data_IF_935434454810
#
_entry.id   IF_935434454810
#
_cell.length_a   1.000
_cell.length_b   1.000
_cell.length_c   1.000
_cell.angle_alpha   90.00
_cell.angle_beta   90.00
_cell.angle_gamma   90.00
#
_symmetry.space_group_name_H-M   'P 1'
#
loop_
_entity.id
_entity.type
_entity.pdbx_description
1 polymer ?
#
# COMPACT_ATOMS: atom_id res chain seq x y z
N UNK A 1 27.44 -81.23 42.83
CA UNK A 1 28.45 -80.52 41.76
C UNK A 1 28.38 -78.80 42.42
N UNK A 2 29.50 -78.72 43.08
CA UNK A 2 29.50 -77.14 43.85
C UNK A 2 29.52 -76.12 42.93
N UNK A 3 28.61 -75.07 42.68
CA UNK A 3 28.76 -73.82 41.84
C UNK A 3 30.35 -73.00 42.49
N UNK A 4 30.55 -72.84 41.57
CA UNK A 4 31.77 -71.86 41.81
C UNK A 4 31.17 -70.78 42.65
N UNK A 5 31.78 -70.72 44.14
CA UNK A 5 31.43 -68.81 44.58
C UNK A 5 32.57 -68.05 44.24
N UNK A 6 32.21 -66.72 43.23
CA UNK A 6 33.00 -65.63 42.80
C UNK A 6 33.08 -65.02 44.19
N UNK A 7 34.05 -65.21 44.61
CA UNK A 7 34.42 -64.38 45.59
C UNK A 7 34.66 -62.89 45.25
N UNK A 8 34.09 -61.69 44.84
CA UNK A 8 33.94 -60.62 44.41
C UNK A 8 34.59 -59.93 46.01
N UNK A 9 35.96 -59.83 45.17
CA UNK A 9 36.96 -58.59 47.21
C UNK A 9 35.86 -57.04 47.34
N UNK A 10 35.53 -56.57 48.53
CA UNK A 10 34.74 -55.54 48.74
C UNK A 10 35.31 -54.26 48.20
N UNK A 11 35.99 -54.21 47.79
CA UNK A 11 36.58 -53.16 46.93
C UNK A 11 36.02 -53.19 45.64
N UNK A 12 36.06 -53.78 44.79
CA UNK A 12 35.18 -54.21 43.40
C UNK A 12 33.81 -54.09 43.61
N UNK A 13 33.21 -54.61 44.79
CA UNK A 13 31.75 -54.39 45.08
C UNK A 13 31.59 -52.64 45.63
N UNK A 14 32.28 -51.98 46.12
CA UNK A 14 32.06 -51.04 46.69
C UNK A 14 31.85 -50.16 45.40
N UNK A 15 33.43 -50.15 44.60
CA UNK A 15 33.36 -49.39 43.35
C UNK A 15 32.14 -49.82 42.22
N UNK A 16 32.09 -50.88 41.55
CA UNK A 16 30.64 -51.49 41.34
C UNK A 16 29.40 -50.42 41.68
N UNK A 17 29.17 -50.56 42.99
CA UNK A 17 27.93 -49.66 43.22
C UNK A 17 28.12 -48.04 43.38
N UNK A 18 29.50 -47.57 43.67
CA UNK A 18 29.52 -46.01 43.35
C UNK A 18 29.70 -45.81 41.96
N UNK A 19 30.20 -46.94 40.83
CA UNK A 19 29.47 -46.50 39.50
C UNK A 19 28.33 -46.24 38.85
N UNK A 20 27.69 -47.53 39.86
CA UNK A 20 26.15 -47.67 39.38
C UNK A 20 25.19 -46.50 40.15
N UNK A 21 25.29 -45.81 41.15
CA UNK A 21 24.96 -44.39 41.92
C UNK A 21 25.42 -43.48 40.94
N UNK A 22 26.26 -43.19 40.26
CA UNK A 22 27.09 -42.34 39.03
C UNK A 22 26.20 -41.98 38.17
N UNK A 23 26.29 -43.33 37.60
CA UNK A 23 25.11 -43.61 36.23
C UNK A 23 23.65 -43.33 36.51
N UNK A 24 23.26 -43.71 37.66
CA UNK A 24 22.14 -44.03 37.74
C UNK A 24 21.76 -41.97 38.25
N UNK A 25 22.52 -41.52 38.89
CA UNK A 25 22.17 -39.93 38.81
C UNK A 25 22.74 -38.88 37.48
N UNK A 26 23.43 -39.31 36.61
CA UNK A 26 23.53 -39.22 35.18
C UNK A 26 22.17 -38.97 34.32
N UNK A 27 22.08 -40.13 34.89
CA UNK A 27 20.33 -40.84 34.37
C UNK A 27 19.17 -39.66 34.39
N UNK A 28 19.41 -39.60 35.58
CA UNK A 28 17.80 -38.64 36.29
C UNK A 28 18.58 -36.84 35.62
N UNK A 29 20.08 -36.31 35.75
CA UNK A 29 20.32 -35.27 35.16
C UNK A 29 20.00 -34.92 33.48
N UNK A 30 20.09 -36.39 32.33
CA UNK A 30 19.71 -36.26 31.42
C UNK A 30 18.04 -35.84 31.40
N UNK A 31 17.18 -36.98 31.83
CA UNK A 31 15.76 -37.00 31.75
C UNK A 31 15.58 -35.77 32.48
N UNK A 32 15.66 -35.16 33.34
CA UNK A 32 15.77 -33.64 33.44
C UNK A 32 15.90 -32.37 32.47
N UNK A 33 16.80 -32.53 32.04
CA UNK A 33 17.18 -31.77 30.90
C UNK A 33 16.60 -31.89 29.65
N UNK A 34 16.13 -32.81 29.38
CA UNK A 34 15.38 -32.89 28.24
C UNK A 34 14.01 -32.80 28.35
N UNK A 35 13.72 -33.09 29.85
CA UNK A 35 11.96 -32.62 29.30
C UNK A 35 11.87 -30.92 30.02
N UNK A 36 13.31 -30.29 30.29
CA UNK A 36 13.61 -28.99 30.12
C UNK A 36 13.43 -28.56 28.74
N UNK A 37 13.98 -28.88 27.83
CA UNK A 37 14.16 -29.11 26.61
C UNK A 37 13.17 -29.14 25.99
N UNK A 38 11.88 -29.90 25.57
CA UNK A 38 10.71 -30.30 25.87
C UNK A 38 9.89 -28.91 26.24
N UNK A 39 10.08 -28.54 27.30
CA UNK A 39 8.69 -27.68 27.62
C UNK A 39 9.45 -25.80 27.37
N UNK A 40 10.73 -25.58 26.86
CA UNK A 40 10.98 -24.67 26.21
C UNK A 40 10.73 -24.82 24.74
N UNK A 41 10.91 -25.60 23.97
CA UNK A 41 10.02 -25.90 22.50
C UNK A 41 9.06 -25.98 22.34
N UNK A 42 8.20 -26.42 23.48
CA UNK A 42 7.02 -26.30 23.14
C UNK A 42 6.26 -24.50 23.22
N UNK A 43 7.15 -23.65 24.29
CA UNK A 43 7.01 -22.25 24.49
C UNK A 43 7.30 -21.32 23.24
N UNK A 44 8.48 -22.15 22.69
CA UNK A 44 8.72 -21.49 21.26
C UNK A 44 7.78 -21.81 20.29
N UNK A 45 7.28 -22.69 20.51
CA UNK A 45 6.31 -23.38 19.23
C UNK A 45 4.99 -21.95 19.43
N UNK A 46 4.72 -22.27 20.53
CA UNK A 46 3.26 -21.33 21.21
C UNK A 46 3.63 -19.69 20.68
N UNK A 47 4.87 -18.97 20.83
CA UNK A 47 5.68 -17.62 20.67
C UNK A 47 5.69 -17.30 18.94
N UNK A 48 5.88 -18.50 18.36
CA UNK A 48 5.90 -18.64 16.80
C UNK A 48 4.91 -18.22 16.09
N UNK A 49 3.73 -19.18 16.81
CA UNK A 49 2.06 -19.07 16.51
C UNK A 49 1.91 -17.95 16.22
N UNK A 50 1.99 -17.30 18.06
CA UNK A 50 1.41 -15.87 18.42
C UNK A 50 2.09 -14.70 17.29
N UNK A 51 3.05 -15.03 17.04
CA UNK A 51 4.14 -13.63 16.02
C UNK A 51 3.31 -14.30 14.89
N UNK A 52 3.32 -15.05 14.46
CA UNK A 52 2.77 -15.46 12.47
C UNK A 52 1.18 -15.09 12.66
N UNK A 53 0.23 -15.52 14.01
CA UNK A 53 -0.85 -14.88 13.80
C UNK A 53 -1.15 -12.98 13.82
N UNK A 54 -0.07 -12.95 14.46
CA UNK A 54 0.06 -10.75 14.52
C UNK A 54 0.43 -10.44 13.06
N UNK A 55 1.53 -11.27 12.50
CA UNK A 55 2.46 -10.63 10.88
C UNK A 55 1.07 -10.84 10.11
N UNK A 56 0.07 -11.99 9.99
CA UNK A 56 -0.48 -12.53 8.95
C UNK A 56 -1.64 -11.20 8.94
N UNK A 57 -2.19 -10.85 10.61
CA UNK A 57 -3.53 -9.90 10.67
C UNK A 57 -2.79 -8.02 10.20
N UNK A 58 -1.49 -8.10 10.25
CA UNK A 58 -0.98 -6.98 10.19
C UNK A 58 -0.91 -6.62 8.66
N UNK A 59 -0.36 -7.61 7.92
CA UNK A 59 -0.10 -8.19 6.38
C UNK A 59 -1.31 -8.05 5.66
N UNK A 60 -2.42 -8.47 6.03
CA UNK A 60 -3.69 -8.15 5.49
C UNK A 60 -3.98 -7.08 5.41
N UNK A 61 -4.20 -6.40 6.76
CA UNK A 61 -4.72 -4.60 7.05
C UNK A 61 -3.92 -4.13 6.24
N UNK A 62 -2.73 -3.80 5.79
CA UNK A 62 -1.77 -3.52 4.99
C UNK A 62 -2.39 -3.73 3.61
N UNK A 63 -2.51 -5.12 3.39
CA UNK A 63 -3.01 -5.54 1.72
C UNK A 63 -3.97 -4.85 1.40
N UNK A 64 -5.29 -4.12 2.72
CA UNK A 64 -6.66 -4.25 2.20
C UNK A 64 -6.37 -2.70 2.43
N UNK A 65 -5.62 -2.23 2.80
CA UNK A 65 -5.42 -0.42 2.54
C UNK A 65 -4.82 -0.29 0.86
N UNK A 66 -3.81 -0.89 0.94
CA UNK A 66 -3.35 -0.97 -0.70
C UNK A 66 -4.30 -0.93 -1.66
N UNK A 67 -5.03 -1.90 -1.25
CA UNK A 67 -6.50 -2.41 -2.07
C UNK A 67 -7.51 -1.10 -1.99
N UNK A 68 -7.49 -0.17 -0.98
CA UNK A 68 -8.38 1.11 -1.53
C UNK A 68 -7.79 1.53 -1.88
N UNK A 69 -6.82 1.93 -1.34
CA UNK A 69 -5.81 3.17 -2.22
C UNK A 69 -5.94 2.93 -3.82
N UNK A 70 -5.55 1.68 -4.65
CA UNK A 70 -5.57 1.63 -5.68
C UNK A 70 -7.10 1.48 -6.40
N UNK A 71 -7.92 1.12 -5.71
CA UNK A 71 -9.54 1.35 -6.29
C UNK A 71 -9.93 2.86 -6.21
N UNK A 72 -9.37 3.86 -4.95
CA UNK A 72 -9.97 5.07 -5.37
C UNK A 72 -9.13 5.23 -6.10
N UNK A 73 -7.55 5.32 -6.77
CA UNK A 73 -7.27 6.06 -7.59
C UNK A 73 -7.22 5.63 -8.68
N UNK A 74 -8.14 4.60 -8.75
CA UNK A 74 -8.90 4.09 -10.84
C UNK A 74 -9.48 5.45 -10.70
N UNK A 75 -10.34 5.41 -9.92
CA UNK A 75 -11.91 6.14 -10.09
C UNK A 75 -11.31 7.62 -10.23
N UNK A 76 -10.76 7.97 -9.36
CA UNK A 76 -9.78 9.38 -9.84
C UNK A 76 -9.18 9.06 -11.11
N UNK A 77 -8.85 8.56 -11.63
CA UNK A 77 -8.21 8.43 -12.85
C UNK A 77 -9.05 8.75 -13.96
N UNK A 78 -10.48 7.65 -14.13
CA UNK A 78 -11.12 7.66 -14.76
C UNK A 78 -12.08 8.99 -15.04
N UNK A 79 -12.32 9.32 -13.89
CA UNK A 79 -13.23 10.42 -14.01
C UNK A 79 -12.39 11.60 -13.88
N UNK A 80 -11.13 12.17 -13.99
CA UNK A 80 -10.22 13.16 -14.53
C UNK A 80 -9.85 13.02 -16.12
N UNK A 81 -9.79 11.35 -16.61
CA UNK A 81 -9.92 11.19 -17.98
C UNK A 81 -11.42 12.10 -18.66
N UNK A 82 -12.05 11.27 -18.21
CA UNK A 82 -13.64 11.81 -18.99
C UNK A 82 -14.07 13.20 -18.74
N UNK A 83 -13.14 13.85 -17.62
CA UNK A 83 -13.65 15.37 -17.58
C UNK A 83 -12.86 15.83 -18.78
N UNK A 84 -11.26 15.83 -18.08
CA UNK A 84 -10.43 16.06 -19.62
C UNK A 84 -10.89 15.85 -20.92
N UNK A 85 -11.22 14.62 -21.21
CA UNK A 85 -11.86 14.48 -23.13
C UNK A 85 -12.99 15.25 -23.28
N UNK A 86 -14.37 15.53 -22.51
CA UNK A 86 -15.07 16.87 -22.62
C UNK A 86 -14.34 17.61 -22.49
N UNK A 87 -13.72 18.40 -21.85
CA UNK A 87 -13.28 19.80 -21.85
C UNK A 87 -12.42 20.21 -23.06
N UNK A 88 -11.57 18.82 -23.26
CA UNK A 88 -10.86 19.41 -24.49
C UNK A 88 -11.88 19.25 -25.66
N UNK A 89 -12.92 18.68 -26.24
CA UNK A 89 -13.59 18.51 -27.00
C UNK A 89 -14.28 19.91 -27.31
N UNK A 90 -14.66 20.23 -26.31
CA UNK A 90 -15.46 21.91 -26.27
C UNK A 90 -14.53 22.78 -26.65
N UNK A 91 -13.34 22.95 -25.83
CA UNK A 91 -12.47 24.15 -26.10
C UNK A 91 -12.41 23.75 -27.79
N UNK A 92 -11.34 22.38 -28.41
CA UNK A 92 -11.55 22.58 -29.82
C UNK A 92 -12.33 23.20 -30.61
N UNK A 93 -13.78 22.76 -30.51
CA UNK A 93 -15.12 22.83 -31.36
C UNK A 93 -15.61 24.73 -31.30
N UNK A 94 -14.64 25.50 -29.64
CA UNK A 94 -14.61 26.73 -29.88
C UNK A 94 -13.45 27.53 -30.61
N UNK A 95 -12.45 26.45 -30.72
CA UNK A 95 -11.42 26.91 -31.25
C UNK A 95 -12.09 27.01 -33.55
N UNK A 96 -12.47 25.49 -33.18
CA UNK A 96 -12.89 25.80 -34.59
C UNK A 96 -13.85 27.18 -34.95
N UNK A 97 -14.78 26.95 -34.37
CA UNK A 97 -15.50 28.70 -34.63
C UNK A 97 -15.00 29.66 -34.69
N UNK A 98 -14.00 30.12 -33.64
CA UNK A 98 -13.37 31.12 -33.81
C UNK A 98 -12.57 31.65 -35.03
N UNK A 99 -12.34 30.10 -35.53
CA UNK A 99 -11.39 30.54 -36.76
C UNK A 99 -12.05 30.56 -38.25
N UNK A 100 -13.51 29.56 -37.99
CA UNK A 100 -14.80 29.94 -39.41
C UNK A 100 -14.66 31.55 -39.28
N UNK A 101 -15.07 32.35 -38.43
CA UNK A 101 -15.15 33.62 -38.14
C UNK A 101 -14.32 34.66 -38.66
N UNK A 102 -12.88 34.22 -37.94
CA UNK A 102 -12.22 34.68 -38.30
C UNK A 102 -11.88 34.93 -40.19
N UNK A 103 -11.87 33.60 -40.36
CA UNK A 103 -11.92 33.36 -41.93
C UNK A 103 -12.89 34.03 -42.92
N UNK A 104 -13.79 34.28 -42.04
CA UNK A 104 -14.83 35.34 -42.80
C UNK A 104 -14.73 36.62 -42.41
N UNK A 105 -14.68 37.21 -41.47
CA UNK A 105 -13.97 38.62 -41.20
C UNK A 105 -12.88 38.87 -42.35
N UNK A 106 -12.12 38.19 -42.41
CA UNK A 106 -10.76 38.89 -43.05
C UNK A 106 -11.19 38.15 -45.00
N UNK A 107 -12.71 38.02 -45.10
CA UNK A 107 -12.35 38.25 -46.55
C UNK A 107 -13.36 39.06 -47.34
N UNK A 108 -12.59 39.55 -48.61
CA UNK A 108 -13.13 40.75 -49.00
C UNK A 108 -14.91 40.88 -49.55
N UNK A 109 -15.42 40.16 -49.44
CA UNK A 109 -16.94 40.27 -49.90
C UNK A 109 -18.15 40.49 -48.66
N UNK A 110 -17.89 40.60 -47.69
CA UNK A 110 -18.79 40.73 -46.75
C UNK A 110 -18.92 42.20 -46.43
N UNK A 111 -20.07 42.67 -45.55
CA UNK A 111 -20.75 43.64 -45.75
C UNK A 111 -19.83 44.71 -44.32
N UNK A 112 -19.91 45.27 -43.59
CA UNK A 112 -19.37 46.26 -42.66
C UNK A 112 -19.52 45.68 -41.32
N UNK A 113 -21.07 45.86 -41.32
CA UNK A 113 -21.62 45.62 -40.18
C UNK A 113 -21.71 43.94 -39.97
N UNK A 114 -21.63 43.09 -40.68
CA UNK A 114 -21.58 42.00 -40.59
C UNK A 114 -20.50 41.73 -39.92
N UNK A 115 -19.45 42.24 -40.59
CA UNK A 115 -17.73 41.96 -39.57
C UNK A 115 -18.00 42.49 -38.60
N UNK A 116 -18.41 43.77 -38.27
CA UNK A 116 -18.33 43.76 -36.51
C UNK A 116 -19.40 43.18 -35.92
N UNK A 117 -20.42 42.76 -36.06
CA UNK A 117 -20.83 41.23 -35.36
C UNK A 117 -20.32 40.21 -35.21
N UNK A 118 -19.57 39.81 -35.96
CA UNK A 118 -18.57 38.74 -35.85
C UNK A 118 -17.45 39.08 -35.32
N UNK A 119 -16.61 39.73 -35.36
CA UNK A 119 -15.85 40.42 -34.17
C UNK A 119 -15.98 40.33 -32.70
N UNK A 120 -17.81 40.69 -32.48
CA UNK A 120 -18.00 40.70 -31.29
C UNK A 120 -18.36 39.65 -30.82
N UNK A 121 -19.17 38.55 -31.84
CA UNK A 121 -18.99 36.97 -31.69
C UNK A 121 -17.67 36.40 -31.24
N UNK A 122 -16.78 36.75 -31.92
CA UNK A 122 -15.64 35.91 -31.63
C UNK A 122 -14.69 36.58 -30.45
N UNK A 123 -15.09 37.53 -29.79
CA UNK A 123 -14.61 38.17 -28.74
C UNK A 123 -14.98 37.91 -27.61
N UNK A 124 -16.77 37.03 -27.81
CA UNK A 124 -17.46 36.10 -26.68
C UNK A 124 -16.81 34.91 -26.52
N UNK A 125 -17.02 34.59 -27.79
CA UNK A 125 -16.19 33.19 -27.90
C UNK A 125 -14.83 33.04 -27.35
N UNK A 126 -14.33 33.92 -28.05
CA UNK A 126 -12.86 33.75 -27.17
C UNK A 126 -12.98 33.53 -25.35
N UNK A 127 -13.57 34.41 -24.79
CA UNK A 127 -14.13 34.97 -23.36
C UNK A 127 -14.61 33.26 -22.47
N UNK A 128 -15.28 32.94 -23.77
CA UNK A 128 -15.91 31.54 -23.16
C UNK A 128 -14.99 30.14 -23.14
N UNK A 129 -14.11 30.61 -24.31
CA UNK A 129 -12.86 29.69 -24.15
C UNK A 129 -11.86 29.66 -22.60
N UNK A 130 -11.75 31.06 -23.31
CA UNK A 130 -10.83 31.21 -21.66
C UNK A 130 -11.26 30.17 -20.61
N UNK A 131 -12.84 30.95 -20.36
CA UNK A 131 -13.71 30.39 -18.98
C UNK A 131 -13.69 28.91 -18.65
N UNK A 132 -13.78 28.04 -19.82
CA UNK A 132 -13.63 26.85 -20.05
C UNK A 132 -12.45 26.32 -19.95
N UNK A 133 -11.48 26.92 -19.91
CA UNK A 133 -9.41 26.61 -19.37
C UNK A 133 -9.59 27.01 -18.11
N UNK A 134 -10.31 27.54 -17.65
CA UNK A 134 -9.59 28.09 -16.24
C UNK A 134 -10.55 26.80 -15.43
N UNK A 135 -11.87 26.79 -16.22
CA UNK A 135 -12.77 25.57 -15.19
C UNK A 135 -12.42 23.98 -15.57
N UNK A 136 -11.56 23.73 -16.88
CA UNK A 136 -11.12 22.78 -16.74
C UNK A 136 -9.82 22.49 -15.85
N UNK A 137 -9.01 23.40 -15.24
CA UNK A 137 -7.58 23.48 -14.48
C UNK A 137 -8.47 23.76 -12.84
N UNK A 138 -9.74 24.36 -12.73
CA UNK A 138 -9.66 24.38 -11.40
C UNK A 138 -10.96 22.72 -11.24
N UNK A 139 -11.33 21.83 -12.11
CA UNK A 139 -12.22 21.22 -12.07
C UNK A 139 -10.84 20.15 -12.14
N UNK A 140 -10.03 19.81 -12.73
CA UNK A 140 -9.00 19.07 -12.87
C UNK A 140 -8.42 18.77 -11.18
N UNK A 141 -8.31 19.78 -10.23
CA UNK A 141 -7.75 20.08 -8.85
C UNK A 141 -8.52 19.02 -7.83
N UNK A 142 -9.96 19.07 -7.85
CA UNK A 142 -11.20 18.37 -6.83
C UNK A 142 -10.59 16.86 -6.55
N UNK A 143 -10.98 15.96 -7.70
CA UNK A 143 -10.88 14.97 -7.64
C UNK A 143 -9.06 14.87 -7.21
N UNK A 144 -8.51 14.97 -7.38
CA UNK A 144 -6.62 15.23 -7.02
C UNK A 144 -6.85 15.47 -5.34
N UNK A 145 -7.08 16.38 -4.86
CA UNK A 145 -7.02 17.02 -3.67
C UNK A 145 -8.35 15.79 -2.62
N UNK A 146 -9.39 15.28 -3.29
CA UNK A 146 -10.35 14.08 -2.70
C UNK A 146 -9.28 13.07 -2.35
N UNK A 147 -8.69 12.43 -3.51
CA UNK A 147 -7.81 11.23 -3.41
C UNK A 147 -6.83 11.70 -2.27
N UNK A 148 -5.58 12.70 -2.13
CA UNK A 148 -4.79 13.23 -1.39
C UNK A 148 -5.36 13.44 -0.10
N UNK A 149 -6.61 13.69 0.63
CA UNK A 149 -7.21 13.63 1.59
C UNK A 149 -7.92 12.12 2.06
N UNK A 150 -7.71 11.90 1.05
CA UNK A 150 -7.74 10.35 1.56
C UNK A 150 -7.23 9.40 1.57
N UNK A 151 -5.66 9.52 1.06
CA UNK A 151 -4.72 8.99 1.43
C UNK A 151 -4.26 9.42 2.51
N UNK A 152 -4.76 10.66 3.19
CA UNK A 152 -3.49 11.68 4.50
C UNK A 152 -4.78 10.63 5.46
N UNK A 153 -5.76 10.43 5.36
CA UNK A 153 -6.80 10.15 6.15
C UNK A 153 -6.24 7.60 6.30
N UNK A 154 -5.59 7.00 5.62
CA UNK A 154 -5.50 5.93 5.34
C UNK A 154 -3.93 5.98 6.28
N UNK A 155 -3.44 6.66 6.08
CA UNK A 155 -1.65 7.02 6.45
C UNK A 155 -2.02 6.58 8.02
N UNK A 156 -0.85 5.25 8.54
CA UNK A 156 -0.59 5.40 9.78
C UNK A 156 0.01 6.56 10.56
N UNK A 157 -0.65 6.89 11.81
CA UNK A 157 -0.45 8.28 12.91
C UNK A 157 0.83 8.55 13.25
N UNK A 158 2.09 6.92 13.01
CA UNK A 158 3.42 6.84 13.11
C UNK A 158 4.08 7.33 12.89
N UNK A 159 3.69 7.52 10.94
CA UNK A 159 5.16 7.68 9.95
C UNK A 159 5.06 9.31 9.61
N UNK A 160 6.37 9.35 9.75
CA UNK A 160 6.28 10.86 9.34
C UNK A 160 5.97 11.82 7.67
N UNK A 161 5.52 13.03 7.38
CA UNK A 161 5.28 13.11 6.03
C UNK A 161 7.09 13.01 5.54
N UNK A 162 6.65 12.38 4.43
CA UNK A 162 8.14 11.92 3.29
C UNK A 162 8.00 13.16 2.36
N UNK A 163 8.72 13.82 1.92
CA UNK A 163 8.94 15.09 1.32
C UNK A 163 8.53 14.34 -0.58
N UNK A 164 7.83 13.40 -0.55
CA UNK A 164 7.06 12.98 -1.73
C UNK A 164 5.95 13.63 -1.87
N UNK A 165 5.04 14.00 -0.97
CA UNK A 165 4.13 14.15 -0.39
C UNK A 165 3.53 15.64 -0.80
N UNK A 166 4.56 16.69 -1.47
CA UNK A 166 4.28 17.85 -2.18
C UNK A 166 4.90 18.10 -3.14
N UNK A 167 4.05 17.85 -4.12
CA UNK A 167 4.12 18.37 -5.39
C UNK A 167 3.02 18.89 -6.20
#
# INVERSE_FOLDING_TARGET
>A
MALPVIAISQTVAIAALKEGLSLCQSIMEYRLATQQIELQRDRMHIEANAVMQQLDYEHKAKLDKLNAIAHAHKITLTDFTQSSANSVKMIDQCQVQIQQCLNMITSTTIAEDLKIHMMTTVSQLSQQQAQLIDSHIQNSRAPINAFAMMLDGLRDSNQPRTFTDVS
#
